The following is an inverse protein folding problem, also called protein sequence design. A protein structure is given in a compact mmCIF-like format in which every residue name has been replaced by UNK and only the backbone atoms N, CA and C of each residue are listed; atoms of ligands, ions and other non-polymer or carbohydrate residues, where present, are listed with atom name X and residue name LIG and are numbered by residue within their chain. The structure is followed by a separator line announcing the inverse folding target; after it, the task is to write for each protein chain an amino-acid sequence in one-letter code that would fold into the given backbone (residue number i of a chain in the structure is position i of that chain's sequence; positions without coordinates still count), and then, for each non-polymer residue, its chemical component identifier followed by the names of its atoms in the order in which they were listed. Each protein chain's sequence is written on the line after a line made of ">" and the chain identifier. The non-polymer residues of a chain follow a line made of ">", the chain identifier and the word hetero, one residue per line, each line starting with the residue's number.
data_IF_938415919936
#
_entry.id   IF_938415919936
#
_cell.length_a   1.000
_cell.length_b   1.000
_cell.length_c   1.000
_cell.angle_alpha   90.00
_cell.angle_beta   90.00
_cell.angle_gamma   90.00
#
_symmetry.space_group_name_H-M   'P 1'
#
loop_
_entity.id
_entity.type
_entity.pdbx_description
1 polymer ?
#
# COMPACT_ATOMS: atom_id res chain seq x y z
N UNK A 1 -30.71 17.97 -11.58
CA UNK A 1 -30.13 16.55 -12.27
C UNK A 1 -28.81 16.76 -12.80
N UNK A 2 -28.00 15.95 -12.03
CA UNK A 2 -26.45 15.51 -11.75
C UNK A 2 -25.77 14.57 -13.00
N UNK A 3 -25.38 15.10 -13.87
CA UNK A 3 -24.91 13.73 -14.78
C UNK A 3 -24.31 12.78 -14.06
N UNK A 4 -24.40 11.57 -14.39
CA UNK A 4 -23.64 10.42 -14.10
C UNK A 4 -22.36 9.90 -14.09
N UNK A 5 -21.57 11.02 -14.26
CA UNK A 5 -19.57 11.27 -14.46
C UNK A 5 -18.86 11.20 -13.23
N UNK A 6 -19.21 11.14 -12.50
CA UNK A 6 -18.20 10.30 -12.05
C UNK A 6 -17.47 8.76 -12.07
N UNK A 7 -16.26 8.71 -12.86
CA UNK A 7 -16.38 7.02 -13.12
C UNK A 7 -16.05 6.09 -11.73
N UNK A 8 -16.02 6.41 -10.32
CA UNK A 8 -15.84 6.05 -9.42
C UNK A 8 -17.39 5.84 -8.33
N UNK A 9 -18.50 6.35 -9.13
CA UNK A 9 -19.44 5.58 -8.54
C UNK A 9 -20.53 4.31 -8.87
N UNK A 10 -20.15 3.83 -7.49
CA UNK A 10 -20.44 2.39 -7.31
C UNK A 10 -22.40 2.73 -7.21
N UNK A 11 -22.62 1.67 -8.30
CA UNK A 11 -24.14 1.41 -8.23
C UNK A 11 -24.67 1.03 -7.42
N UNK A 12 -25.85 1.43 -6.25
CA UNK A 12 -26.35 0.79 -5.26
C UNK A 12 -27.33 -0.16 -5.75
N UNK A 13 -26.89 -1.65 -5.21
CA UNK A 13 -27.72 -2.80 -5.00
C UNK A 13 -27.65 -3.58 -5.88
N UNK A 14 -28.63 -4.85 -4.92
CA UNK A 14 -28.49 -6.17 -5.08
C UNK A 14 -27.43 -7.07 -5.16
N UNK A 15 -26.86 -8.05 -4.48
CA UNK A 15 -27.95 -8.90 -3.82
C UNK A 15 -27.41 -9.74 -2.69
N UNK A 16 -27.74 -9.54 -1.33
CA UNK A 16 -27.81 -10.06 -0.14
C UNK A 16 -27.76 -11.76 -0.23
N UNK A 17 -26.60 -12.21 -0.16
CA UNK A 17 -26.97 -13.98 0.11
C UNK A 17 -26.48 -14.07 1.45
N UNK A 18 -27.38 -14.28 2.16
CA UNK A 18 -26.75 -14.68 3.69
C UNK A 18 -27.18 -16.10 3.71
N UNK A 19 -25.74 -17.14 3.61
CA UNK A 19 -25.82 -18.38 4.38
C UNK A 19 -24.61 -18.70 5.57
N UNK A 20 -25.21 -18.09 6.35
CA UNK A 20 -24.77 -19.36 7.71
C UNK A 20 -25.12 -20.83 7.74
N UNK A 21 -23.99 -21.35 7.93
CA UNK A 21 -23.88 -22.88 8.20
C UNK A 21 -22.98 -23.12 9.35
N UNK A 22 -22.87 -23.95 10.36
CA UNK A 22 -22.01 -23.80 11.10
C UNK A 22 -20.86 -24.60 10.78
N UNK A 23 -19.85 -24.11 10.87
CA UNK A 23 -18.66 -25.36 10.66
C UNK A 23 -18.22 -26.12 11.64
N UNK A 24 -18.12 -27.81 11.31
CA UNK A 24 -17.72 -28.57 12.14
C UNK A 24 -16.72 -28.82 13.47
N UNK A 25 -16.49 -28.81 14.65
CA UNK A 25 -15.26 -28.44 15.45
C UNK A 25 -13.93 -29.66 14.30
N UNK A 26 -12.93 -29.07 14.36
CA UNK A 26 -11.81 -29.70 13.55
C UNK A 26 -10.80 -30.24 14.74
N UNK A 27 -10.41 -31.69 15.20
CA UNK A 27 -9.50 -31.77 16.27
C UNK A 27 -8.15 -31.61 15.57
N UNK A 28 -7.68 -31.35 16.71
CA UNK A 28 -5.92 -30.94 16.99
C UNK A 28 -5.53 -31.86 15.81
N UNK A 29 -4.52 -31.36 14.88
CA UNK A 29 -3.37 -31.71 14.22
C UNK A 29 -2.10 -31.53 14.42
N UNK A 30 -1.07 -32.31 14.56
CA UNK A 30 0.66 -31.93 15.32
C UNK A 30 1.54 -31.64 13.72
N UNK A 31 2.16 -31.37 13.11
CA UNK A 31 2.26 -31.18 11.98
C UNK A 31 4.13 -31.53 12.47
N UNK A 32 4.79 -32.18 11.66
CA UNK A 32 6.32 -32.36 11.71
C UNK A 32 6.70 -32.48 10.42
N UNK A 33 7.52 -31.64 9.87
CA UNK A 33 8.70 -31.13 9.24
C UNK A 33 9.76 -32.03 8.72
N UNK A 34 9.95 -33.39 8.21
CA UNK A 34 11.68 -34.14 7.56
C UNK A 34 12.77 -33.22 6.86
N UNK A 35 13.76 -33.05 7.19
CA UNK A 35 14.68 -32.20 6.48
C UNK A 35 14.98 -33.31 4.93
N UNK A 36 15.09 -32.31 3.82
CA UNK A 36 15.65 -32.84 2.58
C UNK A 36 17.04 -32.62 2.15
N UNK A 37 17.75 -33.66 2.09
CA UNK A 37 19.32 -33.95 1.93
C UNK A 37 19.56 -33.63 0.53
N UNK A 38 20.16 -32.65 -0.01
CA UNK A 38 20.46 -33.09 -1.95
C UNK A 38 21.98 -32.81 -2.15
N UNK A 39 23.21 -34.24 -1.63
CA UNK A 39 24.50 -34.16 -1.93
C UNK A 39 25.37 -33.12 -2.88
N UNK A 40 26.13 -32.24 -2.62
CA UNK A 40 27.05 -31.83 -3.61
C UNK A 40 27.99 -33.30 -3.80
N UNK A 41 28.49 -33.68 -4.49
CA UNK A 41 29.42 -34.43 -5.19
C UNK A 41 31.02 -33.67 -5.37
N UNK A 42 32.12 -33.71 -5.22
CA UNK A 42 32.99 -32.72 -5.42
C UNK A 42 34.31 -34.20 -4.80
N UNK A 43 35.16 -33.94 -5.94
CA UNK A 43 35.91 -35.21 -6.39
C UNK A 43 37.12 -34.89 -5.81
N UNK A 44 37.48 -36.41 -5.15
CA UNK A 44 38.53 -36.91 -4.58
C UNK A 44 39.86 -36.83 -5.60
N UNK A 45 41.14 -36.41 -4.58
CA UNK A 45 42.74 -37.15 -4.49
C UNK A 45 43.37 -36.57 -3.43
N UNK A 46 44.21 -37.66 -3.01
CA UNK A 46 45.22 -37.41 -2.26
C UNK A 46 45.12 -37.05 -0.84
N UNK A 47 45.50 -38.38 -0.04
CA UNK A 47 46.28 -39.26 1.21
C UNK A 47 46.87 -38.25 1.64
N UNK A 48 46.59 -37.95 3.28
CA UNK A 48 47.94 -38.06 4.39
C UNK A 48 47.59 -38.21 5.68
N UNK A 49 47.63 -39.15 6.46
CA UNK A 49 47.05 -39.82 7.65
C UNK A 49 47.98 -38.88 8.72
N UNK A 50 47.16 -38.48 9.68
CA UNK A 50 47.52 -38.05 10.72
C UNK A 50 46.35 -38.01 12.20
N UNK A 51 46.81 -38.61 13.36
CA UNK A 51 45.79 -37.93 14.91
C UNK A 51 44.11 -37.99 14.92
N UNK A 52 44.05 -39.28 15.75
CA UNK A 52 42.21 -38.96 16.55
C UNK A 52 43.08 -38.25 17.47
N UNK A 53 41.85 -36.95 17.25
CA UNK A 53 41.43 -36.29 18.35
C UNK A 53 39.70 -36.80 18.31
N UNK A 54 38.94 -37.31 19.33
CA UNK A 54 37.94 -37.02 19.37
C UNK A 54 37.07 -35.92 19.80
N UNK A 55 36.98 -35.00 18.62
CA UNK A 55 36.45 -33.33 18.63
C UNK A 55 34.84 -34.26 19.38
N UNK A 56 34.39 -34.19 20.79
CA UNK A 56 33.22 -34.19 20.58
C UNK A 56 32.66 -32.95 20.03
N UNK A 57 32.25 -33.43 18.46
CA UNK A 57 30.84 -32.63 18.05
C UNK A 57 29.67 -32.98 18.86
N UNK A 58 29.62 -31.10 19.46
CA UNK A 58 28.54 -31.44 20.10
C UNK A 58 27.23 -30.96 19.02
N UNK A 59 26.69 -31.72 18.82
CA UNK A 59 25.12 -32.44 17.75
C UNK A 59 24.55 -30.79 18.47
N UNK A 60 24.28 -29.68 17.76
CA UNK A 60 23.45 -28.47 17.76
C UNK A 60 22.22 -29.38 17.93
N UNK A 61 21.67 -30.00 18.77
CA UNK A 61 20.21 -30.33 18.50
C UNK A 61 19.08 -29.15 18.51
N UNK A 62 18.69 -28.95 17.23
CA UNK A 62 18.08 -27.77 16.89
C UNK A 62 16.38 -28.66 17.55
N UNK A 63 16.23 -27.95 18.34
CA UNK A 63 14.90 -28.34 19.20
C UNK A 63 14.21 -28.13 18.12
N UNK A 64 12.75 -29.17 18.58
CA UNK A 64 11.92 -29.26 17.80
C UNK A 64 11.16 -28.23 18.46
N UNK A 65 10.59 -27.20 17.33
CA UNK A 65 9.73 -25.95 17.18
C UNK A 65 8.26 -26.81 17.29
N UNK A 66 7.54 -26.97 18.11
CA UNK A 66 6.20 -26.98 18.11
C UNK A 66 5.33 -25.46 18.35
N UNK A 67 5.40 -25.39 16.93
CA UNK A 67 3.63 -24.54 16.58
C UNK A 67 2.64 -25.06 17.27
N UNK A 68 1.75 -24.06 18.23
CA UNK A 68 0.73 -24.34 19.05
C UNK A 68 -0.44 -23.61 18.26
N UNK A 69 -1.47 -23.67 17.55
CA UNK A 69 -2.78 -23.03 17.27
C UNK A 69 -3.63 -23.23 18.41
N UNK A 70 -4.07 -22.15 18.81
CA UNK A 70 -5.28 -21.79 19.76
C UNK A 70 -6.94 -21.57 18.77
N UNK A 71 -7.49 -22.09 18.10
CA UNK A 71 -8.53 -21.51 17.85
C UNK A 71 -9.83 -21.21 18.21
N UNK A 72 -9.41 -20.77 19.44
CA UNK A 72 -10.22 -20.18 20.64
C UNK A 72 -9.35 -18.97 20.81
N UNK A 73 -8.50 -18.39 20.09
CA UNK A 73 -8.38 -17.05 20.05
C UNK A 73 -8.04 -16.41 18.68
N UNK A 74 -8.96 -15.76 18.94
CA UNK A 74 -9.19 -14.41 17.85
C UNK A 74 -7.90 -13.27 17.69
N UNK A 75 -7.49 -13.28 16.66
CA UNK A 75 -6.10 -12.52 16.67
C UNK A 75 -6.44 -10.91 16.06
N UNK A 76 -7.68 -11.03 14.59
CA UNK A 76 -8.01 -10.20 14.20
C UNK A 76 -9.39 -10.62 13.50
N UNK A 77 -10.80 -9.65 13.73
CA UNK A 77 -12.11 -10.13 13.60
C UNK A 77 -12.44 -10.24 12.10
N UNK A 78 -11.45 -9.35 11.60
CA UNK A 78 -11.78 -9.30 10.50
C UNK A 78 -10.78 -9.39 9.53
N UNK A 79 -10.39 -9.88 8.30
CA UNK A 79 -9.31 -9.51 7.28
C UNK A 79 -9.56 -9.06 5.75
N UNK A 80 -9.14 -7.59 5.82
CA UNK A 80 -9.75 -6.59 4.61
C UNK A 80 -8.93 -7.07 3.40
N UNK A 81 -7.73 -7.25 3.50
CA UNK A 81 -6.88 -7.78 2.40
C UNK A 81 -5.36 -7.53 2.07
N UNK A 82 -5.20 -7.70 0.77
CA UNK A 82 -3.67 -7.29 0.88
C UNK A 82 -3.69 -6.80 -0.57
N UNK A 83 -2.65 -5.83 -1.04
CA UNK A 83 -2.86 -4.56 -1.54
C UNK A 83 -1.60 -4.40 -2.03
N UNK A 84 -1.13 -3.36 -3.02
CA UNK A 84 -0.28 -2.36 -3.30
C UNK A 84 -1.07 -1.00 -3.98
N UNK A 85 0.15 -0.31 -4.24
CA UNK A 85 -0.49 0.99 -4.52
C UNK A 85 -0.15 1.30 -6.35
N UNK A 86 -0.76 1.79 -7.10
CA UNK A 86 -0.63 1.75 -8.62
C UNK A 86 0.78 3.07 -8.48
N UNK A 87 0.93 3.89 -7.60
CA UNK A 87 1.73 4.76 -7.47
C UNK A 87 3.30 4.40 -7.61
N UNK A 88 4.00 4.68 -8.88
CA UNK A 88 4.36 5.30 -9.91
C UNK A 88 3.77 4.58 -11.28
N UNK A 89 4.25 3.01 -11.21
CA UNK A 89 4.59 2.46 -12.14
C UNK A 89 3.10 2.09 -13.24
N UNK A 90 1.99 2.32 -12.38
CA UNK A 90 0.57 2.43 -13.20
C UNK A 90 0.33 3.46 -14.27
N UNK A 91 0.82 4.82 -14.10
CA UNK A 91 1.51 5.80 -15.07
C UNK A 91 2.30 5.16 -16.36
N UNK A 92 2.96 4.21 -16.15
CA UNK A 92 3.67 3.63 -17.32
C UNK A 92 2.45 3.07 -18.31
N UNK A 93 2.56 1.63 -17.52
CA UNK A 93 2.20 0.69 -17.48
C UNK A 93 0.62 -0.14 -17.45
N UNK A 94 -0.33 1.06 -16.77
CA UNK A 94 -1.75 0.96 -16.34
C UNK A 94 -2.44 0.36 -17.55
N UNK A 95 -2.38 -0.07 -18.88
CA UNK A 95 -2.65 -0.65 -19.95
C UNK A 95 -2.55 -2.56 -19.93
N UNK A 96 -0.97 -2.92 -19.17
CA UNK A 96 -1.16 -3.98 -19.53
C UNK A 96 -2.18 -4.95 -18.51
N UNK A 97 -2.85 -5.69 -19.35
CA UNK A 97 -3.69 -6.65 -18.67
C UNK A 97 -2.75 -7.53 -18.07
N UNK A 98 -1.70 -8.35 -18.50
CA UNK A 98 -0.63 -9.25 -17.75
C UNK A 98 -0.13 -8.76 -16.41
N UNK A 99 -0.11 -7.66 -16.14
CA UNK A 99 0.46 -7.13 -14.92
C UNK A 99 -0.92 -7.19 -14.06
N UNK A 100 -2.06 -7.03 -14.70
CA UNK A 100 -2.95 -7.15 -13.91
C UNK A 100 -3.51 -8.57 -13.69
N UNK A 101 -3.40 -9.28 -14.11
CA UNK A 101 -3.53 -10.60 -13.74
C UNK A 101 -2.56 -11.27 -12.94
N UNK A 102 -1.47 -10.38 -13.05
CA UNK A 102 -0.05 -11.03 -12.19
C UNK A 102 -0.05 -10.62 -10.51
N UNK A 103 -0.88 -9.28 -10.80
CA UNK A 103 -1.54 -8.55 -9.02
C UNK A 103 -2.80 -9.63 -8.80
N UNK A 104 -3.88 -9.09 -9.34
CA UNK A 104 -4.82 -9.23 -8.38
C UNK A 104 -5.66 -10.54 -9.13
N UNK A 105 -5.19 -11.42 -9.39
CA UNK A 105 -6.22 -13.07 -10.03
C UNK A 105 -5.30 -14.01 -8.87
N UNK A 106 -5.95 -15.00 -8.87
CA UNK A 106 -5.46 -16.23 -8.29
C UNK A 106 -5.11 -17.26 -9.40
N UNK A 107 -4.60 -16.79 -10.18
CA UNK A 107 -3.82 -17.99 -11.40
C UNK A 107 -2.74 -18.10 -11.01
N UNK A 108 -2.63 -20.10 -11.21
CA UNK A 108 -1.45 -20.18 -10.50
C UNK A 108 -0.32 -19.63 -11.45
N UNK A 109 -0.03 -19.33 -12.61
CA UNK A 109 1.14 -18.81 -13.41
C UNK A 109 0.74 -17.84 -14.64
N UNK A 110 1.28 -16.80 -14.50
CA UNK A 110 1.25 -15.80 -15.51
C UNK A 110 2.88 -15.37 -15.42
N UNK A 111 2.88 -14.95 -17.34
CA UNK A 111 3.95 -14.86 -17.80
C UNK A 111 4.04 -13.60 -18.21
N UNK A 112 4.58 -11.92 -17.13
CA UNK A 112 4.47 -11.21 -17.96
C UNK A 112 5.26 -10.41 -19.35
N UNK A 113 5.21 -10.10 -20.14
CA UNK A 113 5.60 -9.57 -21.44
C UNK A 113 6.67 -9.24 -20.79
N UNK A 114 7.84 -9.30 -21.45
CA UNK A 114 9.43 -8.84 -21.31
C UNK A 114 9.82 -10.09 -19.89
N UNK A 115 9.49 -10.54 -19.52
CA UNK A 115 9.87 -11.40 -18.49
C UNK A 115 10.16 -12.85 -19.36
N UNK A 116 11.26 -13.51 -18.69
CA UNK A 116 12.14 -14.65 -18.80
C UNK A 116 11.34 -15.79 -18.18
N UNK A 117 10.19 -15.54 -16.97
CA UNK A 117 9.97 -16.68 -15.97
C UNK A 117 8.56 -16.25 -15.62
N UNK A 118 7.98 -17.23 -15.54
CA UNK A 118 6.58 -17.17 -15.25
C UNK A 118 6.16 -17.07 -13.32
N UNK A 119 5.14 -16.67 -13.02
CA UNK A 119 4.80 -16.27 -12.03
C UNK A 119 3.74 -16.55 -11.40
N UNK A 120 3.12 -16.98 -10.06
CA UNK A 120 1.95 -17.50 -9.53
C UNK A 120 1.64 -15.87 -9.29
N UNK A 121 0.57 -15.78 -10.01
CA UNK A 121 -0.71 -14.50 -9.29
C UNK A 121 -0.55 -14.37 -7.38
N UNK A 122 -0.40 -13.26 -7.06
CA UNK A 122 -0.53 -12.45 -6.09
C UNK A 122 -2.04 -12.78 -5.03
N UNK A 123 -3.10 -12.33 -6.01
CA UNK A 123 -4.51 -12.20 -5.25
C UNK A 123 -4.76 -11.20 -4.53
N UNK A 124 -3.80 -10.01 -4.95
CA UNK A 124 -4.28 -8.98 -4.18
C UNK A 124 -5.51 -8.61 -4.37
N UNK A 125 -6.21 -8.29 -3.49
CA UNK A 125 -7.99 -7.67 -2.99
C UNK A 125 -7.95 -5.95 -2.60
N UNK A 126 -6.41 -5.45 -2.32
CA UNK A 126 -6.82 -3.90 -2.10
C UNK A 126 -5.95 -3.42 -3.74
N UNK A 127 -6.42 -2.33 -4.13
CA UNK A 127 -5.34 -1.36 -4.77
C UNK A 127 -5.59 0.29 -4.23
N UNK A 128 -4.41 0.68 -3.72
CA UNK A 128 -4.17 2.25 -3.07
C UNK A 128 -3.70 2.86 -4.77
N UNK A 129 -4.75 3.67 -5.31
CA UNK A 129 -4.95 4.94 -6.53
C UNK A 129 -3.91 6.10 -5.81
N UNK A 130 -3.43 7.03 -6.46
CA UNK A 130 -2.51 8.10 -6.05
C UNK A 130 -3.12 9.14 -7.18
N UNK A 131 -4.07 9.96 -6.54
CA UNK A 131 -4.60 11.10 -6.99
C UNK A 131 -3.78 12.27 -6.99
N UNK A 132 -3.11 12.66 -8.18
CA UNK A 132 -2.29 13.55 -8.89
C UNK A 132 -2.49 14.30 -8.34
N UNK A 133 -1.26 15.51 -8.05
CA UNK A 133 -1.17 16.63 -7.86
C UNK A 133 -0.44 17.89 -9.24
N UNK A 134 0.61 17.08 -10.26
CA UNK A 134 0.81 17.61 -11.15
C UNK A 134 0.32 17.91 -12.30
N UNK A 135 0.67 19.13 -12.81
CA UNK A 135 -0.12 20.16 -14.13
C UNK A 135 0.80 19.99 -14.99
N UNK A 136 0.63 20.21 -16.06
CA UNK A 136 1.98 20.82 -17.18
C UNK A 136 0.98 21.97 -18.08
N UNK A 137 -0.53 22.90 -17.51
CA UNK A 137 -1.07 24.05 -17.52
C UNK A 137 -0.65 25.34 -17.15
N UNK A 138 -0.70 26.30 -17.74
CA UNK A 138 -0.38 27.38 -17.79
C UNK A 138 -1.47 28.63 -17.40
N UNK A 139 -1.21 28.85 -15.75
CA UNK A 139 -2.69 29.76 -15.59
C UNK A 139 -2.49 31.55 -15.44
N UNK A 140 -3.10 31.76 -16.39
CA UNK A 140 -3.65 33.11 -16.66
C UNK A 140 -4.12 33.94 -15.35
N UNK A 141 -2.97 34.48 -14.37
CA UNK A 141 -3.42 35.52 -12.91
C UNK A 141 -3.29 36.71 -13.58
N UNK A 142 -4.40 37.56 -13.88
CA UNK A 142 -4.36 38.99 -14.58
C UNK A 142 -3.95 39.12 -15.17
N UNK A 143 -2.83 38.61 -16.39
CA UNK A 143 -1.92 38.70 -17.28
C UNK A 143 -0.51 38.55 -16.82
N UNK A 144 -0.07 37.60 -15.64
CA UNK A 144 0.52 36.99 -15.34
C UNK A 144 0.83 35.80 -15.52
N UNK A 145 1.72 34.62 -16.17
CA UNK A 145 1.52 33.37 -16.69
C UNK A 145 2.45 32.69 -15.30
N UNK A 146 1.45 31.81 -14.87
CA UNK A 146 2.11 31.19 -13.54
C UNK A 146 2.24 29.35 -13.98
N UNK A 147 2.74 29.06 -13.73
CA UNK A 147 3.02 27.18 -14.06
C UNK A 147 3.50 26.60 -13.06
N UNK A 148 3.22 25.26 -13.14
CA UNK A 148 3.73 24.52 -11.87
C UNK A 148 5.32 24.22 -11.71
N UNK A 149 6.35 24.78 -10.85
CA UNK A 149 7.32 24.77 -10.32
C UNK A 149 7.71 22.91 -10.31
N UNK A 150 7.97 22.45 -11.76
CA UNK A 150 8.56 21.11 -11.74
C UNK A 150 10.53 21.07 -11.24
N UNK A 151 10.19 20.04 -10.38
CA UNK A 151 11.95 19.37 -9.89
C UNK A 151 12.69 18.76 -10.88
N UNK A 152 13.76 19.12 -10.99
CA UNK A 152 14.45 18.19 -12.32
C UNK A 152 15.46 16.52 -11.82
N UNK A 153 14.65 16.81 -10.35
CA UNK A 153 15.07 15.43 -9.75
C UNK A 153 13.78 14.58 -9.71
N UNK A 154 12.43 14.81 -10.18
CA UNK A 154 11.29 13.92 -10.39
C UNK A 154 11.26 13.43 -11.75
N UNK A 155 11.55 12.17 -11.91
CA UNK A 155 11.15 11.44 -13.06
C UNK A 155 10.08 11.67 -13.96
N UNK A 156 10.08 11.78 -15.18
CA UNK A 156 8.65 12.29 -15.80
C UNK A 156 7.53 11.44 -15.28
N UNK A 157 7.42 9.97 -15.30
CA UNK A 157 6.68 9.07 -14.94
C UNK A 157 6.09 9.24 -13.34
N UNK A 158 6.58 9.91 -12.65
CA UNK A 158 5.95 10.66 -10.82
C UNK A 158 5.03 11.94 -11.61
N UNK A 159 5.39 12.69 -12.08
CA UNK A 159 4.14 13.51 -12.31
C UNK A 159 2.88 12.95 -12.74
N UNK A 160 1.99 12.70 -11.46
CA UNK A 160 0.41 12.44 -12.03
C UNK A 160 -0.52 13.74 -12.05
N UNK A 161 -0.89 13.58 -13.04
CA UNK A 161 -1.69 14.23 -13.57
C UNK A 161 -2.98 14.71 -12.35
N UNK A 162 -3.35 15.94 -11.98
CA UNK A 162 -4.30 16.61 -11.36
C UNK A 162 -5.43 16.70 -12.09
N UNK A 163 -6.86 16.25 -11.86
CA UNK A 163 -8.30 16.43 -12.03
C UNK A 163 -8.61 17.55 -11.75
N UNK A 164 -8.04 19.18 -11.24
CA UNK A 164 -8.47 20.08 -11.04
C UNK A 164 -7.37 20.86 -11.08
N UNK A 165 -7.35 21.80 -12.37
CA UNK A 165 -6.25 21.98 -13.48
C UNK A 165 -6.05 24.20 -12.96
N UNK A 166 -6.59 24.60 -11.71
CA UNK A 166 -6.55 25.73 -11.78
C UNK A 166 -7.81 26.17 -10.82
N UNK A 167 -7.27 27.12 -10.07
CA UNK A 167 -8.18 27.90 -9.28
C UNK A 167 -9.58 29.00 -9.99
N UNK A 168 -10.06 28.81 -11.38
CA UNK A 168 -10.94 29.47 -11.78
C UNK A 168 -12.26 28.91 -11.77
N UNK A 169 -12.20 27.72 -11.52
CA UNK A 169 -13.49 27.30 -10.75
C UNK A 169 -13.92 26.02 -9.98
N UNK A 170 -14.51 26.32 -8.79
CA UNK A 170 -15.08 24.69 -8.23
C UNK A 170 -16.28 24.14 -8.94
N UNK A 171 -16.47 24.11 -9.81
CA UNK A 171 -17.18 23.47 -10.74
C UNK A 171 -16.96 22.48 -11.42
N UNK A 172 -17.24 21.11 -10.99
CA UNK A 172 -16.52 20.21 -11.61
C UNK A 172 -17.01 20.09 -12.55
N UNK A 173 -17.32 20.11 -13.86
CA UNK A 173 -18.15 20.50 -14.94
C UNK A 173 -17.58 21.79 -15.85
N UNK A 174 -16.84 22.25 -15.08
CA UNK A 174 -16.23 23.33 -15.88
C UNK A 174 -14.90 23.10 -16.68
N UNK A 175 -14.08 23.78 -17.09
CA UNK A 175 -12.85 23.53 -18.11
C UNK A 175 -11.66 23.88 -16.81
N UNK A 176 -11.67 24.03 -15.69
CA UNK A 176 -10.81 24.07 -14.65
C UNK A 176 -10.84 22.26 -14.51
N UNK A 177 -11.53 21.45 -14.90
CA UNK A 177 -11.34 20.09 -14.48
C UNK A 177 -11.33 18.84 -15.46
N UNK A 178 -10.11 18.01 -15.10
CA UNK A 178 -10.01 17.17 -16.59
C UNK A 178 -10.17 15.88 -16.00
N UNK A 179 -11.58 15.13 -16.12
CA UNK A 179 -11.82 14.06 -15.30
C UNK A 179 -11.31 13.43 -16.85
N UNK A 180 -10.89 13.44 -17.69
CA UNK A 180 -9.91 12.37 -18.53
C UNK A 180 -8.20 12.42 -18.32
N UNK A 181 -8.15 12.98 -17.19
CA UNK A 181 -6.35 12.79 -16.49
C UNK A 181 -5.80 11.86 -16.37
N UNK A 182 -4.44 11.20 -16.30
CA UNK A 182 -3.71 9.94 -15.21
C UNK A 182 -4.39 8.69 -15.95
N UNK A 183 -5.22 8.77 -17.41
CA UNK A 183 -5.44 7.71 -17.74
C UNK A 183 -5.36 6.14 -17.34
N UNK A 184 -4.10 6.38 -17.51
CA UNK A 184 -3.12 5.02 -17.12
C UNK A 184 -3.70 4.33 -15.80
N UNK A 185 -3.50 5.02 -15.00
CA UNK A 185 -3.60 4.50 -13.18
C UNK A 185 -5.12 4.44 -13.14
N UNK A 186 -6.36 4.91 -13.55
CA UNK A 186 -7.30 4.82 -14.03
C UNK A 186 -7.60 3.75 -14.78
N UNK A 187 -7.00 3.34 -15.95
CA UNK A 187 -7.62 1.96 -16.32
C UNK A 187 -6.84 0.78 -15.60
N UNK A 188 -5.97 0.59 -15.37
CA UNK A 188 -4.99 0.21 -13.95
C UNK A 188 -6.14 -0.58 -12.51
N UNK A 189 -6.43 0.19 -12.56
CA UNK A 189 -7.82 0.20 -11.53
C UNK A 189 -9.15 -0.15 -11.98
N UNK A 190 -9.68 0.19 -13.14
CA UNK A 190 -10.70 -0.72 -13.71
C UNK A 190 -10.37 -1.84 -13.85
N UNK A 191 -9.13 -2.71 -14.36
CA UNK A 191 -8.77 -3.69 -14.45
C UNK A 191 -8.58 -4.60 -13.28
N UNK A 192 -8.22 -3.76 -12.25
CA UNK A 192 -8.22 -4.60 -10.62
C UNK A 192 -9.28 -5.10 -10.30
N UNK A 193 -10.58 -3.82 -10.29
CA UNK A 193 -12.00 -4.36 -10.02
C UNK A 193 -12.78 -5.29 -11.14
N UNK A 194 -11.81 -5.75 -12.16
CA UNK A 194 -12.44 -6.63 -13.10
C UNK A 194 -11.74 -8.15 -12.48
N UNK A 195 -11.27 -7.95 -11.34
CA UNK A 195 -10.65 -9.02 -11.18
C UNK A 195 -10.58 -9.44 -9.82
N UNK A 196 -11.73 -9.17 -9.08
CA UNK A 196 -12.08 -9.37 -7.79
C UNK A 196 -11.51 -8.30 -6.55
N UNK A 197 -10.87 -7.27 -7.03
CA UNK A 197 -10.50 -6.03 -6.32
C UNK A 197 -11.40 -5.57 -5.57
N UNK A 198 -11.70 -5.55 -3.75
CA UNK A 198 -12.78 -5.93 -3.25
C UNK A 198 -12.83 -4.05 -2.71
N UNK A 199 -11.77 -3.77 -2.45
CA UNK A 199 -11.40 -2.50 -1.96
C UNK A 199 -10.24 -1.13 -2.80
N UNK A 200 -10.71 -0.49 -3.14
CA UNK A 200 -9.82 1.14 -3.84
C UNK A 200 -10.20 2.10 -2.50
N UNK A 201 -8.38 1.85 -2.09
CA UNK A 201 -8.40 3.03 -1.62
C UNK A 201 -8.12 4.35 -2.49
N UNK A 202 -8.42 5.70 -2.30
CA UNK A 202 -7.23 6.77 -3.10
C UNK A 202 -6.55 7.36 -1.79
N UNK A 203 -5.73 7.93 -1.86
CA UNK A 203 -4.42 8.95 -1.25
C UNK A 203 -3.79 9.69 -2.77
N UNK A 204 -3.29 11.16 -1.52
CA UNK A 204 -2.46 12.06 -2.81
C UNK A 204 -1.37 12.04 -1.72
N UNK A 205 -0.34 12.66 -2.66
CA UNK A 205 0.97 12.47 -2.37
C UNK A 205 1.38 14.00 -1.85
N UNK A 206 0.64 14.71 -2.64
CA UNK A 206 0.74 16.31 -2.93
C UNK A 206 -0.40 16.80 -3.76
N UNK A 207 -0.66 18.29 -2.47
CA UNK A 207 -2.40 19.06 -3.57
C UNK A 207 -1.94 19.28 -4.68
N UNK A 208 -2.52 19.60 -5.39
CA UNK A 208 -2.38 20.36 -7.08
C UNK A 208 -1.82 21.20 -6.50
N UNK A 209 -0.53 21.34 -7.91
CA UNK A 209 0.42 22.43 -7.49
C UNK A 209 0.17 23.86 -7.51
N UNK A 210 -0.55 24.57 -7.44
CA UNK A 210 -1.25 25.72 -7.68
C UNK A 210 -2.06 26.04 -6.17
N UNK A 211 -2.34 24.95 -5.41
CA UNK A 211 -2.99 24.88 -3.92
C UNK A 211 -1.70 24.87 -3.07
N UNK A 212 -0.34 24.56 -3.71
CA UNK A 212 1.01 24.76 -2.65
C UNK A 212 1.87 26.34 -2.82
N UNK A 213 1.86 26.41 -1.43
CA UNK A 213 2.70 27.98 -1.42
C UNK A 213 4.13 27.98 -2.32
N UNK A 214 4.24 26.59 -2.94
CA UNK A 214 5.74 27.49 -3.54
C UNK A 214 5.24 27.22 -5.50
N UNK A 215 4.05 26.36 -5.40
CA UNK A 215 3.57 25.52 -6.85
C UNK A 215 4.35 24.80 -7.62
N UNK A 216 4.77 23.61 -6.17
CA UNK A 216 5.77 22.61 -6.47
C UNK A 216 4.87 21.32 -5.60
N UNK A 217 4.82 20.38 -6.36
CA UNK A 217 4.30 19.49 -6.07
C UNK A 217 5.33 18.04 -5.39
N UNK A 218 6.35 18.64 -5.74
CA UNK A 218 7.61 17.85 -5.07
C UNK A 218 8.33 17.94 -3.70
N UNK A 219 7.68 18.61 -2.68
CA UNK A 219 7.97 19.23 -1.44
C UNK A 219 7.61 20.81 -1.32
N UNK A 220 7.50 20.67 0.00
CA UNK A 220 7.32 22.52 0.03
C UNK A 220 9.18 23.20 0.32
N UNK A 221 9.39 24.36 0.87
CA UNK A 221 10.22 25.09 0.75
C UNK A 221 10.89 24.98 1.80
N UNK A 222 10.47 24.19 2.85
CA UNK A 222 10.87 24.10 4.23
C UNK A 222 10.17 22.76 4.37
N UNK A 223 10.61 21.73 4.68
CA UNK A 223 10.53 20.17 4.67
C UNK A 223 9.41 19.91 5.85
N UNK A 224 9.52 21.14 6.86
CA UNK A 224 8.99 20.65 8.17
C UNK A 224 8.15 21.55 8.31
N UNK A 225 7.22 22.26 7.74
CA UNK A 225 6.22 23.28 7.51
C UNK A 225 5.12 22.81 6.22
N UNK A 226 3.64 23.15 6.60
CA UNK A 226 2.97 23.01 5.79
C UNK A 226 3.06 23.78 4.21
N UNK A 227 3.05 23.02 2.73
CA UNK A 227 3.10 23.48 1.60
C UNK A 227 2.14 23.63 1.14
N UNK A 228 0.66 23.60 1.57
CA UNK A 228 -0.87 23.96 1.67
C UNK A 228 -1.16 25.40 2.00
N UNK A 229 -1.56 26.14 0.82
CA UNK A 229 -2.21 27.53 0.86
C UNK A 229 -3.63 27.74 1.92
N UNK A 230 -3.03 28.34 3.04
CA UNK A 230 -4.16 28.56 4.11
C UNK A 230 -5.99 28.59 3.69
N UNK A 231 -5.91 29.25 2.76
CA UNK A 231 -7.06 29.20 1.64
C UNK A 231 -7.98 28.61 1.16
N UNK A 232 -7.19 27.34 1.17
CA UNK A 232 -7.01 26.19 -0.46
C UNK A 232 -7.42 24.57 0.78
N UNK A 233 -8.09 24.83 2.14
CA UNK A 233 -7.80 23.66 2.67
C UNK A 233 -9.06 23.17 2.61
N UNK A 234 -10.66 24.45 2.09
CA UNK A 234 -11.62 23.52 1.91
C UNK A 234 -11.76 23.02 0.40
N UNK A 235 -10.97 23.95 -0.40
CA UNK A 235 -10.76 23.36 -1.97
C UNK A 235 -10.37 21.65 -1.95
N UNK A 236 -9.25 21.36 -0.86
CA UNK A 236 -8.10 20.25 -1.14
C UNK A 236 -8.94 19.52 -0.38
N UNK A 237 -9.71 19.85 0.55
CA UNK A 237 -10.54 18.77 0.98
C UNK A 237 -11.58 18.42 0.20
N UNK A 238 -12.06 19.34 -0.66
CA UNK A 238 -13.48 19.30 -2.05
C UNK A 238 -12.76 17.90 -2.90
N UNK A 239 -11.04 18.41 -2.86
CA UNK A 239 -10.44 17.43 -3.96
C UNK A 239 -9.78 16.15 -3.27
N UNK A 240 -9.95 15.96 -2.55
CA UNK A 240 -8.88 14.92 -1.65
C UNK A 240 -9.26 13.55 -1.48
N UNK A 241 -8.68 12.53 -1.24
CA UNK A 241 -8.50 11.38 -0.34
C UNK A 241 -7.25 11.28 0.50
N UNK A 242 -6.80 10.64 1.84
CA UNK A 242 -6.15 10.65 2.66
C UNK A 242 -4.20 11.53 1.88
N UNK A 243 -3.52 12.26 3.50
CA UNK A 243 -2.18 12.74 2.91
C UNK A 243 -1.25 12.42 4.08
N UNK A 244 -0.13 11.90 4.09
CA UNK A 244 0.97 11.56 4.68
C UNK A 244 1.72 12.58 5.15
N UNK A 245 2.22 12.53 6.56
CA UNK A 245 3.25 13.15 6.64
C UNK A 245 4.36 13.34 7.27
N UNK A 246 5.37 14.01 6.43
CA UNK A 246 6.77 14.05 6.64
C UNK A 246 7.89 14.85 6.86
N UNK A 247 8.66 15.31 7.55
CA UNK A 247 9.63 16.23 7.52
C UNK A 247 10.79 16.29 6.10
N UNK A 248 10.52 15.36 5.47
CA UNK A 248 11.68 14.81 4.11
C UNK A 248 11.18 15.55 2.91
N UNK A 249 9.58 15.72 2.83
CA UNK A 249 9.19 16.28 1.61
C UNK A 249 9.86 18.03 1.60
N UNK A 250 11.31 18.03 1.31
CA UNK A 250 11.41 19.60 0.85
C UNK A 250 12.32 19.50 -0.52
N UNK A 251 11.77 20.75 -1.43
CA UNK A 251 11.99 20.95 -2.47
C UNK A 251 13.44 21.39 -2.60
N UNK A 252 14.17 21.36 -4.08
CA UNK A 252 13.36 19.87 -5.17
C UNK A 252 13.76 18.59 -4.42
N UNK A 253 12.64 17.73 -4.68
CA UNK A 253 12.44 16.60 -4.08
C UNK A 253 12.35 15.79 -5.63
N UNK A 254 12.54 14.21 -5.23
CA UNK A 254 12.69 13.19 -6.53
C UNK A 254 11.22 12.93 -6.52
N UNK A 255 10.00 13.02 -5.66
CA UNK A 255 8.42 12.63 -6.13
C UNK A 255 7.90 13.39 -5.39
N UNK A 256 6.41 13.46 -5.80
CA UNK A 256 5.49 14.02 -5.20
C UNK A 256 5.40 13.96 -3.39
N UNK A 257 4.91 15.26 -2.78
CA UNK A 257 5.42 15.29 -1.00
C UNK A 257 5.42 16.19 -0.61
N UNK A 258 4.21 16.22 -0.16
CA UNK A 258 3.49 17.63 0.75
C UNK A 258 3.79 17.60 2.68
N UNK A 259 4.33 18.06 3.25
CA UNK A 259 4.40 18.17 4.71
C UNK A 259 2.97 18.52 5.12
N UNK A 260 1.90 17.96 6.22
CA UNK A 260 1.02 18.96 7.18
C UNK A 260 1.18 18.16 8.26
N UNK A 261 1.26 19.52 8.97
CA UNK A 261 1.38 19.45 10.35
C UNK A 261 0.29 18.97 10.75
N UNK A 262 0.10 18.78 11.76
CA UNK A 262 -1.62 17.38 12.50
C UNK A 262 -2.44 18.65 12.78
N UNK A 263 -2.52 19.81 13.32
CA UNK A 263 -3.73 20.55 13.21
C UNK A 263 -4.50 20.73 11.87
N UNK A 264 -3.42 20.99 10.89
CA UNK A 264 -3.96 20.96 9.37
C UNK A 264 -4.37 19.54 8.66
N UNK A 265 -4.00 18.34 9.38
CA UNK A 265 -4.60 17.29 9.34
C UNK A 265 -5.76 16.98 9.62
N UNK A 266 -6.16 16.95 10.98
CA UNK A 266 -7.21 16.77 11.86
C UNK A 266 -8.29 18.63 11.41
N UNK A 267 -8.29 19.50 10.43
CA UNK A 267 -8.84 20.21 9.85
C UNK A 267 -9.72 19.44 8.67
N UNK A 268 -8.38 19.09 7.78
CA UNK A 268 -8.82 18.34 6.66
C UNK A 268 -9.68 17.20 6.43
N UNK A 269 -9.16 16.25 7.63
CA UNK A 269 -9.91 15.36 7.59
C UNK A 269 -11.57 15.59 7.99
N UNK A 270 -11.44 16.72 8.92
CA UNK A 270 -13.71 17.02 9.31
C UNK A 270 -14.02 17.64 7.82
N UNK A 271 -13.25 18.53 7.68
CA UNK A 271 -13.75 18.99 5.70
C UNK A 271 -14.23 18.27 5.13
N UNK A 272 -13.16 16.99 4.92
CA UNK A 272 -13.40 16.02 3.84
C UNK A 272 -14.42 14.93 4.39
N UNK A 273 -15.07 14.74 5.59
CA UNK A 273 -16.15 14.04 5.76
C UNK A 273 -17.29 14.90 5.65
N UNK A 274 -17.38 16.59 5.49
CA UNK A 274 -18.31 17.00 5.59
C UNK A 274 -18.39 17.46 3.92
N UNK A 275 -17.70 16.90 3.05
CA UNK A 275 -17.56 17.14 1.69
C UNK A 275 -18.08 15.70 1.32
N UNK A 276 -18.14 14.89 1.45
CA UNK A 276 -18.11 13.26 1.06
C UNK A 276 -19.61 13.57 1.63
N UNK A 277 -20.15 13.72 2.70
CA UNK A 277 -21.30 13.94 3.00
C UNK A 277 -22.44 14.88 2.46
N UNK A 278 -21.98 16.38 2.07
CA UNK A 278 -22.65 17.08 1.01
C UNK A 278 -22.93 16.41 -0.13
N UNK A 279 -22.18 15.52 -0.81
CA UNK A 279 -22.13 14.72 -1.68
C UNK A 279 -22.77 13.54 -2.09
N UNK A 280 -23.68 13.43 -0.68
CA UNK A 280 -24.03 11.95 -0.48
C UNK A 280 -22.99 10.75 -0.65
N UNK A 281 -21.47 10.69 -0.06
CA UNK A 281 -20.62 9.39 -0.13
C UNK A 281 -20.27 9.03 1.11
N UNK A 282 -21.69 8.89 1.69
CA UNK A 282 -21.65 8.41 2.86
C UNK A 282 -20.86 7.23 3.95
N UNK A 283 -20.63 6.37 2.64
CA UNK A 283 -20.11 4.92 2.74
C UNK A 283 -18.61 4.95 2.64
N UNK A 284 -18.09 6.19 1.70
CA UNK A 284 -16.65 6.45 1.89
C UNK A 284 -15.74 6.00 3.04
N UNK A 285 -15.37 5.59 3.52
CA UNK A 285 -14.64 5.73 4.66
C UNK A 285 -13.60 6.84 4.13
N UNK A 286 -12.85 7.25 5.47
CA UNK A 286 -11.90 8.37 6.06
C UNK A 286 -10.57 7.32 6.21
N UNK A 287 -9.46 7.26 6.02
CA UNK A 287 -8.23 6.65 6.20
C UNK A 287 -7.48 8.17 7.57
N UNK A 288 -6.69 7.53 8.29
CA UNK A 288 -5.58 8.68 9.29
C UNK A 288 -4.79 8.16 9.63
N UNK A 289 -3.29 8.43 9.53
CA UNK A 289 -2.65 9.57 8.82
C UNK A 289 -1.64 8.97 8.05
N UNK A 290 -1.37 7.63 7.23
CA UNK A 290 -0.65 7.40 6.66
C UNK A 290 0.87 7.68 6.85
N UNK A 291 1.17 7.96 8.30
CA UNK A 291 2.96 8.28 8.77
C UNK A 291 3.50 7.41 8.17
N UNK A 292 4.62 7.16 7.80
CA UNK A 292 5.75 6.46 7.72
C UNK A 292 6.17 5.52 8.78
N UNK A 293 5.93 5.91 9.68
CA UNK A 293 6.24 4.68 10.88
C UNK A 293 4.97 4.77 12.27
N UNK A 294 5.00 3.39 12.60
CA UNK A 294 4.28 3.19 13.93
C UNK A 294 3.95 4.03 14.97
N UNK A 295 5.64 4.79 15.22
CA UNK A 295 5.80 5.97 16.03
C UNK A 295 5.09 7.12 15.98
N UNK A 296 5.54 7.68 14.61
CA UNK A 296 4.57 8.93 13.66
C UNK A 296 3.15 8.56 14.28
N UNK A 297 2.76 6.99 13.63
CA UNK A 297 1.11 6.95 13.60
C UNK A 297 0.54 7.26 14.76
N UNK A 298 0.93 6.12 16.22
CA UNK A 298 0.72 6.87 17.26
C UNK A 298 0.79 8.06 17.67
N UNK A 299 2.15 8.91 17.83
CA UNK A 299 1.44 10.33 18.19
C UNK A 299 0.87 11.31 17.23
N UNK A 300 0.21 10.70 16.35
CA UNK A 300 -0.32 11.84 15.34
C UNK A 300 -1.49 11.54 15.81
N UNK A 301 -1.99 10.11 16.20
CA UNK A 301 -3.25 9.23 16.76
C UNK A 301 -3.50 9.63 17.93
N UNK A 302 -2.26 9.76 19.14
CA UNK A 302 -2.69 10.51 20.43
C UNK A 302 -3.16 11.66 20.17
N UNK A 303 -2.14 12.49 19.32
CA UNK A 303 -2.72 13.79 19.63
C UNK A 303 -4.25 14.27 19.13
N UNK A 304 -4.82 13.20 18.36
CA UNK A 304 -6.26 13.35 17.78
C UNK A 304 -7.34 13.01 18.36
N UNK A 305 -6.55 11.96 19.45
CA UNK A 305 -8.22 11.16 19.56
C UNK A 305 -8.51 11.58 21.07
N UNK A 306 -8.25 13.15 21.12
CA UNK A 306 -9.29 13.86 21.96
C UNK A 306 -10.40 14.97 21.48
N UNK A 307 -10.19 14.67 20.16
CA UNK A 307 -10.94 15.64 19.25
C UNK A 307 -11.93 14.75 18.72
N UNK A 308 -13.44 14.58 18.97
CA UNK A 308 -14.51 13.97 18.60
C UNK A 308 -15.06 13.83 17.34
N UNK A 309 -14.79 14.98 16.73
CA UNK A 309 -14.97 15.47 15.26
C UNK A 309 -14.48 14.33 14.76
N UNK A 310 -13.04 14.63 14.61
CA UNK A 310 -11.89 13.82 14.37
C UNK A 310 -12.05 12.52 14.34
N UNK A 311 -12.53 12.17 15.09
CA UNK A 311 -12.15 10.52 15.39
C UNK A 311 -13.29 10.07 15.05
N UNK A 312 -14.66 11.17 14.83
CA UNK A 312 -15.95 10.46 14.21
C UNK A 312 -16.08 10.61 12.21
N UNK A 313 -15.23 11.46 11.76
CA UNK A 313 -14.55 11.69 10.70
C UNK A 313 -13.80 10.35 9.77
N UNK A 314 -12.85 9.47 10.64
CA UNK A 314 -11.83 8.52 10.44
C UNK A 314 -12.84 7.63 10.37
N UNK A 315 -12.94 6.31 9.52
CA UNK A 315 -13.43 4.90 9.72
C UNK A 315 -12.32 4.04 9.95
N UNK A 316 -10.98 4.06 9.65
CA UNK A 316 -9.90 3.17 9.83
C UNK A 316 -8.23 4.43 10.31
N UNK A 317 -7.38 3.32 11.00
CA UNK A 317 -6.17 3.80 11.05
C UNK A 317 -5.14 3.49 9.94
N UNK A 318 -3.98 4.00 9.45
CA UNK A 318 -2.67 3.54 8.50
C UNK A 318 -1.94 4.11 9.45
N UNK A 319 -1.10 3.42 9.07
CA UNK A 319 0.59 3.84 9.38
C UNK A 319 1.43 2.51 8.15
N UNK A 320 2.65 3.29 7.74
CA UNK A 320 3.68 2.38 6.87
C UNK A 320 4.18 1.58 8.48
N UNK A 321 5.15 0.17 7.39
CA UNK A 321 5.78 -0.71 8.47
C UNK A 321 7.11 0.03 8.40
N UNK A 322 7.61 1.07 8.01
CA UNK A 322 8.92 1.79 7.85
C UNK A 322 9.08 2.85 9.50
N UNK A 323 11.27 2.39 9.27
CA UNK A 323 11.55 4.09 10.24
C UNK A 323 12.42 4.47 8.69
N UNK A 324 11.72 5.22 8.52
CA UNK A 324 12.48 5.97 7.10
C UNK A 324 12.38 5.08 6.28
N UNK A 325 13.41 4.69 5.92
CA UNK A 325 14.04 3.39 4.64
C UNK A 325 13.84 2.01 5.20
N UNK A 326 13.94 1.68 6.35
CA UNK A 326 14.43 0.72 6.58
C UNK A 326 13.39 -0.09 7.91
N UNK A 327 13.25 -1.55 7.61
CA UNK A 327 11.97 -1.78 8.32
C UNK A 327 12.03 -1.75 9.92
N UNK A 328 10.91 -1.14 10.18
CA UNK A 328 9.91 -0.67 11.69
C UNK A 328 10.38 -1.79 12.64
N UNK A 329 11.62 -1.42 13.67
CA UNK A 329 11.55 -2.70 14.51
C UNK A 329 11.40 -2.21 16.05
N UNK A 330 10.96 -0.84 16.23
CA UNK A 330 10.64 0.15 17.48
C UNK A 330 9.50 -1.00 18.23
N UNK A 331 9.17 -0.24 19.40
CA UNK A 331 8.01 -0.52 20.28
C UNK A 331 6.85 -0.69 19.82
N UNK A 332 6.26 0.20 19.37
CA UNK A 332 5.00 1.36 19.29
C UNK A 332 4.05 0.27 18.40
N UNK A 333 4.21 -0.67 18.01
CA UNK A 333 3.65 -1.66 17.45
C UNK A 333 2.67 -1.77 18.21
N UNK A 334 2.34 -2.35 19.81
CA UNK A 334 1.48 -2.38 20.72
C UNK A 334 0.62 -1.64 21.12
N UNK A 335 1.93 -0.31 21.59
CA UNK A 335 0.81 0.81 21.74
C UNK A 335 -0.18 1.41 20.44
N UNK A 336 0.07 1.75 19.74
CA UNK A 336 -0.81 1.59 18.40
C UNK A 336 -1.84 1.03 18.10
N UNK A 337 -1.71 -0.25 18.01
CA UNK A 337 -2.66 -1.56 18.55
C UNK A 337 -3.70 -1.40 19.41
N UNK A 338 -3.27 -0.84 20.45
CA UNK A 338 -4.03 -0.41 21.44
C UNK A 338 -4.52 0.67 21.58
N UNK A 339 -3.91 2.10 21.14
CA UNK A 339 -5.02 2.81 20.88
C UNK A 339 -5.87 3.13 19.72
N UNK A 340 -5.52 2.47 18.46
CA UNK A 340 -6.38 2.02 17.62
C UNK A 340 -8.09 0.88 17.80
N UNK A 341 -7.63 0.36 18.94
CA UNK A 341 -8.64 -0.55 19.58
C UNK A 341 -9.30 0.49 20.33
N UNK A 342 -8.86 0.78 21.35
CA UNK A 342 -9.40 2.21 22.10
C UNK A 342 -10.40 2.52 21.50
N UNK A 343 -9.92 3.29 20.58
CA UNK A 343 -11.11 4.26 19.43
C UNK A 343 -11.83 3.78 18.68
N UNK A 344 -12.19 1.99 18.69
CA UNK A 344 -12.92 1.45 17.66
C UNK A 344 -12.72 1.42 16.72
N UNK A 345 -11.07 2.06 16.12
CA UNK A 345 -10.73 1.76 14.66
C UNK A 345 -10.32 0.77 14.33
N UNK A 346 -10.09 0.75 13.14
CA UNK A 346 -9.11 -1.12 12.16
C UNK A 346 -8.02 -0.09 11.84
N UNK A 347 -6.73 -0.90 12.02
CA UNK A 347 -5.89 -0.73 11.73
C UNK A 347 -5.00 -1.23 10.57
N UNK A 348 -4.27 -0.74 9.01
CA UNK A 348 -3.58 -1.08 8.16
C UNK A 348 -2.43 -0.63 8.37
N UNK A 349 -1.20 -1.94 7.87
CA UNK A 349 -0.03 -1.51 6.97
C UNK A 349 -0.20 -0.75 6.08
N UNK A 350 -0.05 0.39 5.27
CA UNK A 350 -0.71 0.79 4.07
C UNK A 350 0.27 0.77 3.04
N UNK A 351 1.64 0.88 3.53
CA UNK A 351 2.78 1.04 2.45
C UNK A 351 3.98 0.43 3.47
N UNK A 352 4.39 -0.83 2.59
CA UNK A 352 5.83 -1.64 3.19
C UNK A 352 6.32 -1.83 1.66
N UNK A 353 7.66 -2.02 2.09
CA UNK A 353 8.68 -2.08 0.69
C UNK A 353 10.30 -2.63 1.39
N UNK A 354 11.42 -2.72 0.24
CA UNK A 354 12.46 -2.82 1.29
C UNK A 354 13.53 -2.96 0.08
N UNK A 355 14.97 -2.89 0.55
CA UNK A 355 16.27 -3.37 -0.55
C UNK A 355 16.81 -4.78 0.17
N UNK A 356 15.73 -5.46 0.43
CA UNK A 356 15.93 -7.24 0.94
C UNK A 356 15.15 -7.75 -0.32
N UNK A 357 15.68 -7.99 -1.74
CA UNK A 357 15.61 -9.08 -2.59
C UNK A 357 15.30 -10.68 -1.86
N UNK A 358 15.97 -10.80 -0.88
CA UNK A 358 15.17 -12.03 -0.03
C UNK A 358 13.61 -12.33 -0.04
N UNK A 359 13.25 -11.51 0.38
CA UNK A 359 11.68 -11.12 1.43
C UNK A 359 11.91 -11.89 2.74
N UNK A 360 12.80 -11.88 3.72
CA UNK A 360 13.05 -12.80 4.73
C UNK A 360 12.76 -11.07 5.91
N UNK A 361 12.96 -10.56 5.23
CA UNK A 361 12.82 -8.92 6.38
C UNK A 361 11.01 -8.30 6.14
N UNK A 362 10.67 -8.82 5.12
CA UNK A 362 9.19 -8.66 4.21
C UNK A 362 8.67 -9.45 5.14
N UNK A 363 8.86 -10.53 4.95
CA UNK A 363 8.16 -11.82 6.07
C UNK A 363 8.05 -11.92 7.55
N UNK A 364 9.09 -11.14 7.72
CA UNK A 364 9.35 -10.62 9.62
C UNK A 364 8.64 -9.29 9.74
N UNK A 365 8.22 -8.55 8.93
CA UNK A 365 7.78 -7.63 9.09
C UNK A 365 5.92 -7.69 8.93
N UNK A 366 5.60 -8.20 7.98
CA UNK A 366 4.17 -8.87 8.06
C UNK A 366 4.05 -9.91 8.92
N UNK A 367 5.03 -10.73 9.89
CA UNK A 367 4.40 -11.28 10.65
C UNK A 367 4.20 -10.52 12.02
N UNK A 368 4.93 -9.54 12.23
CA UNK A 368 5.11 -8.41 13.93
C UNK A 368 4.11 -7.87 12.77
N UNK A 369 3.43 -6.85 11.99
CA UNK A 369 2.38 -6.17 11.97
C UNK A 369 1.46 -6.70 12.37
N UNK A 370 1.07 -8.05 11.58
CA UNK A 370 -0.12 -8.83 12.26
C UNK A 370 0.01 -9.37 14.16
N UNK A 371 1.18 -9.75 14.31
CA UNK A 371 1.08 -10.48 16.04
C UNK A 371 0.58 -9.47 16.78
N UNK A 372 1.61 -7.91 16.24
CA UNK A 372 2.24 -7.16 17.75
C UNK A 372 0.69 -5.97 17.16
N UNK A 373 1.41 -5.16 15.91
CA UNK A 373 -0.20 -4.30 15.74
C UNK A 373 -1.37 -4.48 15.19
N UNK A 374 -1.30 -6.17 14.83
CA UNK A 374 -3.38 -6.57 14.54
C UNK A 374 -3.49 -5.60 13.73
N UNK A 375 -3.05 -5.46 12.37
CA UNK A 375 -3.11 -5.55 11.11
C UNK A 375 -4.55 -5.90 10.85
N UNK A 376 -5.41 -4.93 10.21
CA UNK A 376 -6.29 -5.77 9.20
C UNK A 376 -5.91 -5.91 7.49
N UNK A 377 -5.11 -5.24 7.31
CA UNK A 377 -4.50 -5.48 5.66
C UNK A 377 -3.08 -5.27 5.90
N UNK A 378 -2.69 -5.55 4.91
CA UNK A 378 -1.48 -5.24 4.47
C UNK A 378 -0.92 -5.31 3.39
N UNK A 379 -0.59 -3.72 2.86
CA UNK A 379 -0.56 -3.04 1.58
C UNK A 379 1.05 -2.84 1.23
N UNK A 380 1.45 -3.51 0.52
CA UNK A 380 2.64 -3.26 -0.82
C UNK A 380 3.06 -1.92 -0.97
N UNK A 381 4.47 -1.35 -1.61
CA UNK A 381 4.27 -0.12 -2.16
C UNK A 381 3.88 0.05 -3.35
N UNK A 382 5.14 -0.25 -4.50
CA UNK A 382 5.03 -0.81 -5.73
C UNK A 382 5.84 -1.85 -6.04
N UNK A 383 4.41 -2.51 -6.40
CA UNK A 383 4.59 -4.15 -7.08
C UNK A 383 5.84 -3.87 -8.10
N UNK A 384 5.56 -3.15 -8.71
CA UNK A 384 6.60 -2.82 -10.24
C UNK A 384 7.84 -1.52 -9.67
N UNK A 385 9.07 -1.57 -9.28
CA UNK A 385 10.24 -1.03 -8.72
C UNK A 385 11.38 -1.50 -9.47
N UNK A 386 12.40 -0.80 -9.63
CA UNK A 386 14.47 -1.40 -9.95
C UNK A 386 14.62 -1.50 -8.19
N UNK A 387 15.74 -2.73 -8.07
CA UNK A 387 16.15 -2.80 -7.47
C UNK A 387 15.42 -3.26 -6.36
N UNK A 388 15.63 -3.96 -4.79
CA UNK A 388 15.03 -4.70 -4.29
C UNK A 388 13.70 -4.33 -4.02
N UNK A 389 13.25 -3.21 -4.26
CA UNK A 389 11.79 -2.28 -4.02
C UNK A 389 10.68 -2.63 -4.72
N UNK A 390 10.78 -3.46 -5.21
CA UNK A 390 9.99 -3.76 -6.58
C UNK A 390 9.48 -5.52 -6.24
N UNK A 391 8.52 -6.13 -6.13
CA UNK A 391 8.42 -7.27 -6.21
C UNK A 391 8.42 -7.71 -7.36
N UNK A 392 8.00 -7.04 -8.82
CA UNK A 392 8.54 -7.18 -10.06
C UNK A 392 10.15 -6.28 -10.46
N UNK A 393 10.80 -6.46 -10.98
CA UNK A 393 11.89 -5.80 -11.75
C UNK A 393 11.21 -4.87 -12.60
N UNK A 394 11.26 -3.75 -12.63
CA UNK A 394 10.99 -2.59 -13.63
C UNK A 394 11.30 -0.96 -13.80
N UNK A 395 11.33 -0.95 -14.79
CA UNK A 395 12.23 0.65 -14.83
C UNK A 395 10.78 1.44 -15.97
N UNK A 396 10.14 2.61 -15.01
CA UNK A 396 8.98 3.04 -15.84
C UNK A 396 9.80 3.90 -16.62
N UNK A 397 10.53 4.62 -16.43
CA UNK A 397 11.41 5.68 -17.17
C UNK A 397 12.05 5.22 -18.35
N UNK A 398 12.21 4.49 -18.72
CA UNK A 398 12.65 3.21 -19.90
C UNK A 398 11.67 2.41 -20.36
N UNK A 399 10.73 2.36 -20.09
CA UNK A 399 9.38 1.37 -20.58
C UNK A 399 9.95 -0.04 -20.27
N UNK A 400 10.88 -0.29 -19.25
CA UNK A 400 11.54 -1.77 -19.05
C UNK A 400 10.55 -2.68 -18.17
N UNK A 401 10.66 -3.63 -18.05
CA UNK A 401 10.15 -4.50 -16.97
C UNK A 401 11.18 -5.87 -17.29
N UNK A 402 11.86 -6.41 -15.92
CA UNK A 402 12.84 -7.31 -15.63
C UNK A 402 12.32 -8.78 -15.15
N UNK A 403 13.28 -9.54 -14.55
CA UNK A 403 12.68 -10.89 -13.98
C UNK A 403 12.20 -10.40 -12.73
N UNK A 404 10.97 -11.22 -11.62
CA UNK A 404 10.61 -11.07 -10.99
C UNK A 404 11.44 -11.45 -9.57
N UNK A 405 11.58 -10.66 -8.48
CA UNK A 405 12.62 -10.95 -7.75
C UNK A 405 12.17 -12.45 -6.68
N UNK A 406 13.03 -12.78 -6.05
CA UNK A 406 12.79 -13.95 -4.85
C UNK A 406 11.37 -13.77 -3.95
N UNK A 407 11.48 -12.64 -3.74
CA UNK A 407 10.53 -11.71 -2.31
C UNK A 407 8.82 -12.34 -2.77
N UNK A 408 8.68 -12.23 -4.43
CA UNK A 408 7.31 -12.49 -4.82
C UNK A 408 6.83 -13.66 -4.15
N UNK A 409 7.82 -15.06 -4.47
CA UNK A 409 7.33 -16.20 -3.67
C UNK A 409 7.21 -16.20 -2.38
N UNK A 410 7.73 -15.44 -1.77
CA UNK A 410 7.58 -15.55 -0.23
C UNK A 410 6.56 -14.67 0.27
N UNK A 411 6.35 -13.59 -0.48
CA UNK A 411 5.14 -12.90 -0.40
C UNK A 411 3.89 -14.31 -0.81
N UNK A 412 4.05 -14.97 -1.57
CA UNK A 412 2.54 -15.22 -2.10
C UNK A 412 2.27 -16.51 -1.17
N UNK A 413 3.26 -17.04 -0.33
CA UNK A 413 3.77 -17.92 0.63
C UNK A 413 2.57 -17.13 1.69
N UNK A 414 2.97 -16.05 1.87
CA UNK A 414 2.11 -15.35 3.13
C UNK A 414 0.63 -14.90 2.82
N UNK A 415 0.62 -14.53 1.72
CA UNK A 415 -0.48 -13.87 1.24
C UNK A 415 -1.63 -15.26 0.73
N UNK A 416 -2.02 -16.19 0.06
CA UNK A 416 -2.30 -17.21 -0.51
C UNK A 416 -3.05 -17.57 0.07
N UNK A 417 -4.57 -18.02 0.18
CA UNK A 417 -5.21 -19.04 1.63
C UNK A 417 -4.93 -20.33 0.53
N UNK A 418 -4.24 -20.99 2.03
CA UNK A 418 -4.19 -22.43 1.51
C UNK A 418 -5.28 -23.28 0.62
N UNK A 419 -5.51 -23.10 -0.54
CA UNK A 419 -6.13 -23.99 -1.27
C UNK A 419 -5.81 -25.39 -0.85
N UNK A 420 -6.13 -26.07 0.76
CA UNK A 420 -6.29 -27.44 0.89
C UNK A 420 -6.71 -28.01 -0.30
N UNK A 421 -6.08 -28.97 -1.33
CA UNK A 421 -6.38 -29.75 -2.17
C UNK A 421 -6.32 -30.69 -1.55
N UNK A 422 -7.22 -31.36 -0.38
CA UNK A 422 -7.41 -32.66 0.25
C UNK A 422 -7.56 -33.45 -1.15
N UNK A 423 -6.44 -34.03 -1.71
CA UNK A 423 -6.61 -35.24 -2.32
C UNK A 423 -7.10 -36.26 -1.13
N UNK A 424 -8.00 -36.56 -1.40
CA UNK A 424 -8.24 -38.05 -0.45
C UNK A 424 -7.76 -39.13 -1.17
N UNK A 425 -6.71 -39.80 -0.30
CA UNK A 425 -6.59 -40.85 -0.60
C UNK A 425 -8.26 -41.94 -0.84
N UNK A 426 -8.08 -42.52 -2.50
CA UNK A 426 -9.04 -43.29 -2.91
C UNK A 426 -8.64 -44.38 -2.54
N UNK A 427 -9.76 -45.01 -1.49
CA UNK A 427 -9.30 -46.12 -0.76
C UNK A 427 -10.33 -47.22 -2.22
N UNK A 428 -9.31 -47.75 -2.70
CA UNK A 428 -9.41 -49.14 -4.04
C UNK A 428 -8.90 -49.62 -4.48
#
# INVERSE_FOLDING_TARGET
>A
MVPDKCPLALKPGTDRINLIQPWPSISATTFTFAPCTTCVMLSRRCIAVSALIPLLQSSLINADLTVKTDPSTTLINSWDGWGTSLCWWANVFGDREDIADLLFTTKESVTLSGSTSSLPALGFTIARYNIGGSGNNVVDDSGTEVSMEASDQMPAFKFIESYWLDWMSEDPTSKSWNWDADAKQRNMASLATKRDVDILEAFSNSPPWWMTNNHATAGGDDGGADNLEDWNHDQFALYLATVPMSTWWEYPGGQEGCHFEVDTQKDNLVKLRSQLDTLGLKDVGISSSDENSPSLALSTLTSMSSDTDVIAAIGKVSTHGYDGLSPYRGTDREPLKDLAAQLNKKLWDSEYGEDDATGLSLAESIALDINQMSVSAFVYWQALDSGAWGLVQSNPGDNWIGDPQPEVLRTRTVFAPHSTGYDDPVDG
#
